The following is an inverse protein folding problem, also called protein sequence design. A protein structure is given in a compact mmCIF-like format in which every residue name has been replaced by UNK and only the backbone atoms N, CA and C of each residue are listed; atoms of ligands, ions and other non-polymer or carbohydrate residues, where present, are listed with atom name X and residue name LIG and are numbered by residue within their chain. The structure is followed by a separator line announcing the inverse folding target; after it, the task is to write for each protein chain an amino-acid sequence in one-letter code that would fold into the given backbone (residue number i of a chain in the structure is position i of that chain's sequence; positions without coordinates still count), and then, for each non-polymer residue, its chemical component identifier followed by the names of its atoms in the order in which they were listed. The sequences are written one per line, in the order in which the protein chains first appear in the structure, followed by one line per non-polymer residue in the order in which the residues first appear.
data_IF_357716687235
#
_entry.id   IF_357716687235
#
_cell.length_a   1.000
_cell.length_b   1.000
_cell.length_c   1.000
_cell.angle_alpha   90.00
_cell.angle_beta   90.00
_cell.angle_gamma   90.00
#
_symmetry.space_group_name_H-M   'P 1'
#
loop_
_entity.id
_entity.type
_entity.pdbx_description
1 polymer ?
#
# COMPACT_ATOMS: atom_id res chain seq x y z
N UNK A 1 -9.91 13.60 -4.24
CA UNK A 1 -9.84 14.60 -2.97
C UNK A 1 -10.38 16.01 -3.55
N UNK A 2 -10.45 16.94 -2.63
CA UNK A 2 -10.97 18.53 -3.00
C UNK A 2 -10.07 19.28 -2.77
N UNK A 3 -9.34 19.83 -3.05
CA UNK A 3 -8.36 21.06 -2.56
C UNK A 3 -9.54 22.46 -2.79
N UNK A 4 -9.07 23.72 -1.82
CA UNK A 4 -9.72 24.75 -1.97
C UNK A 4 -9.08 25.80 -2.17
N UNK A 5 -9.14 27.02 -1.95
CA UNK A 5 -8.59 28.15 -1.31
C UNK A 5 -8.59 29.62 -1.87
N UNK A 6 -8.13 30.61 -1.59
CA UNK A 6 -8.51 32.11 -2.12
C UNK A 6 -6.79 32.56 -3.14
N UNK A 7 -7.33 33.32 -3.87
CA UNK A 7 -6.40 33.62 -4.79
C UNK A 7 -6.75 35.30 -5.53
N UNK A 8 -6.37 36.00 -4.68
CA UNK A 8 -6.63 37.19 -5.03
C UNK A 8 -5.32 38.02 -6.11
N UNK A 9 -4.30 37.82 -6.57
CA UNK A 9 -3.25 38.04 -7.49
C UNK A 9 -3.51 37.62 -8.97
N UNK A 10 -4.40 36.83 -9.19
CA UNK A 10 -4.47 36.60 -10.19
C UNK A 10 -5.66 35.73 -10.55
N UNK A 11 -6.41 35.11 -12.27
CA UNK A 11 -7.61 34.83 -12.59
C UNK A 11 -7.25 33.03 -12.36
N UNK A 12 -5.94 32.76 -12.06
CA UNK A 12 -5.52 31.26 -12.33
C UNK A 12 -4.73 30.69 -10.84
N UNK A 13 -5.01 29.78 -10.44
CA UNK A 13 -4.27 29.22 -9.42
C UNK A 13 -3.32 27.99 -9.55
N UNK A 14 -1.83 27.89 -9.77
CA UNK A 14 -0.93 26.85 -9.88
C UNK A 14 -0.72 26.69 -8.86
N UNK A 15 -1.46 24.68 -8.89
CA UNK A 15 -0.79 23.69 -8.11
C UNK A 15 0.20 22.67 -8.71
N UNK A 16 0.77 22.40 -7.68
CA UNK A 16 1.75 21.21 -7.78
C UNK A 16 2.19 20.89 -6.05
N UNK A 17 2.61 19.38 -6.48
CA UNK A 17 3.06 18.96 -5.48
C UNK A 17 4.72 18.04 -4.77
N UNK A 18 5.05 18.53 -3.85
CA UNK A 18 5.85 17.69 -3.61
C UNK A 18 5.50 16.63 -2.44
N UNK A 19 6.67 15.43 -2.24
CA UNK A 19 7.00 14.08 -1.02
C UNK A 19 7.67 13.58 -1.96
N UNK A 20 7.65 12.38 -1.06
CA UNK A 20 8.63 10.70 -1.49
C UNK A 20 8.55 10.91 -3.07
N UNK A 21 9.72 10.37 -3.65
CA UNK A 21 9.65 10.06 -4.94
C UNK A 21 9.11 11.01 -6.05
N UNK A 22 8.99 12.30 -5.64
CA UNK A 22 8.73 13.76 -5.90
C UNK A 22 10.22 14.52 -6.11
N UNK A 23 10.74 14.91 -7.61
CA UNK A 23 10.91 16.45 -7.34
C UNK A 23 11.26 17.14 -6.72
N UNK A 24 12.47 17.72 -5.69
CA UNK A 24 12.06 18.84 -4.77
C UNK A 24 11.47 19.85 -4.93
N UNK A 25 11.83 20.22 -6.52
CA UNK A 25 11.48 21.61 -6.75
C UNK A 25 9.71 21.57 -7.31
N UNK A 26 9.61 20.38 -7.00
CA UNK A 26 7.93 19.84 -7.41
C UNK A 26 7.54 19.30 -8.91
N UNK A 27 6.08 18.79 -9.13
CA UNK A 27 5.90 17.66 -9.76
C UNK A 27 4.77 17.78 -10.05
N UNK A 28 3.69 17.72 -11.00
CA UNK A 28 2.64 18.05 -11.59
C UNK A 28 1.11 17.81 -11.01
N UNK A 29 0.35 17.89 -10.66
CA UNK A 29 -0.09 17.36 -9.23
C UNK A 29 -1.10 16.38 -9.69
N UNK A 30 -1.33 16.46 -11.37
CA UNK A 30 -1.60 14.94 -11.35
C UNK A 30 -1.26 14.28 -12.62
N UNK A 31 0.07 14.47 -12.86
CA UNK A 31 1.29 13.58 -13.04
C UNK A 31 2.24 13.75 -12.14
N UNK A 32 2.99 13.43 -11.11
CA UNK A 32 4.06 13.75 -10.21
C UNK A 32 5.53 13.60 -10.66
N UNK A 33 5.59 13.17 -11.22
CA UNK A 33 6.75 12.24 -12.48
C UNK A 33 7.31 13.15 -13.10
N UNK A 34 6.33 14.25 -13.62
CA UNK A 34 6.54 15.16 -14.35
C UNK A 34 6.51 16.84 -13.14
N UNK A 35 8.16 17.03 -13.77
CA UNK A 35 8.77 18.13 -13.19
C UNK A 35 7.92 19.52 -13.58
N UNK A 36 7.66 20.42 -12.39
CA UNK A 36 6.89 21.50 -12.46
C UNK A 36 8.26 22.98 -12.60
N UNK A 37 8.40 23.67 -14.03
CA UNK A 37 9.48 24.46 -14.40
C UNK A 37 8.64 25.88 -13.91
N UNK A 38 9.50 26.54 -13.17
CA UNK A 38 8.92 28.23 -12.91
C UNK A 38 9.38 29.05 -14.39
N UNK A 39 8.06 29.41 -14.19
CA UNK A 39 7.73 30.55 -15.72
C UNK A 39 7.10 29.99 -16.60
N UNK A 40 7.19 28.34 -16.66
CA UNK A 40 6.21 27.76 -17.53
C UNK A 40 4.99 27.11 -17.16
N UNK A 41 3.80 27.96 -16.98
CA UNK A 41 2.14 27.67 -16.99
C UNK A 41 1.44 26.16 -17.42
N UNK A 42 2.58 25.49 -18.27
CA UNK A 42 1.76 24.32 -18.59
C UNK A 42 2.79 22.88 -18.14
N UNK A 43 3.37 23.13 -17.25
CA UNK A 43 4.17 22.42 -16.05
C UNK A 43 3.22 21.98 -14.96
N UNK A 44 2.29 23.13 -14.32
CA UNK A 44 1.58 23.22 -13.74
C UNK A 44 -0.11 22.59 -13.55
N UNK A 45 -0.41 22.02 -12.49
CA UNK A 45 -1.96 21.64 -12.53
C UNK A 45 -3.07 23.22 -12.16
N UNK A 46 -3.49 23.69 -13.25
CA UNK A 46 -4.42 24.82 -13.05
C UNK A 46 -5.83 24.63 -12.47
N UNK A 47 -5.64 25.61 -11.71
CA UNK A 47 -7.78 25.89 -11.07
C UNK A 47 -7.74 27.31 -11.24
N UNK A 48 -8.84 27.79 -12.00
CA UNK A 48 -9.35 28.38 -12.11
C UNK A 48 -9.90 29.44 -11.17
N UNK A 49 -9.67 30.71 -10.96
CA UNK A 49 -9.86 31.42 -9.80
C UNK A 49 -11.28 31.94 -10.25
N UNK A 50 -12.46 32.30 -8.97
CA UNK A 50 -13.64 32.62 -9.26
C UNK A 50 -13.07 34.34 -8.95
N UNK A 51 -14.63 35.33 -9.68
CA UNK A 51 -14.41 36.14 -9.31
C UNK A 51 -14.71 36.56 -7.97
N UNK A 52 -15.14 36.09 -7.14
CA UNK A 52 -14.70 35.87 -5.24
C UNK A 52 -13.48 35.67 -5.01
N UNK A 53 -12.51 35.81 -5.74
CA UNK A 53 -11.24 34.93 -5.75
C UNK A 53 -11.00 33.57 -4.90
N UNK A 54 -12.32 32.88 -4.99
CA UNK A 54 -11.74 31.27 -4.70
C UNK A 54 -11.90 30.40 -5.43
N UNK A 55 -11.28 29.08 -5.61
CA UNK A 55 -10.91 28.25 -6.37
C UNK A 55 -10.98 26.92 -5.74
N UNK A 56 -11.11 25.90 -6.28
CA UNK A 56 -11.49 24.53 -6.31
C UNK A 56 -10.65 23.67 -7.35
N UNK A 57 -10.26 22.49 -6.90
CA UNK A 57 -9.86 21.95 -7.83
C UNK A 57 -9.70 20.42 -7.09
N UNK A 58 -10.38 19.45 -7.64
CA UNK A 58 -10.52 17.80 -7.42
C UNK A 58 -9.35 16.82 -8.08
N UNK A 59 -8.68 16.64 -7.10
CA UNK A 59 -7.65 15.58 -7.84
C UNK A 59 -8.34 14.09 -7.81
N UNK A 60 -8.36 13.60 -8.74
CA UNK A 60 -8.65 12.58 -8.85
C UNK A 60 -7.47 11.37 -8.28
N UNK A 61 -7.71 10.29 -7.42
CA UNK A 61 -5.69 9.81 -6.79
C UNK A 61 -5.80 8.33 -7.54
N UNK A 62 -6.86 7.96 -8.11
CA UNK A 62 -7.08 6.38 -8.57
C UNK A 62 -6.20 6.21 -9.36
N UNK A 63 -5.91 7.00 -10.44
CA UNK A 63 -4.35 7.00 -11.48
C UNK A 63 -2.97 7.67 -11.38
N UNK A 64 -3.23 7.96 -9.34
CA UNK A 64 -1.90 9.07 -9.61
C UNK A 64 -0.65 7.83 -8.02
N UNK A 65 0.52 7.77 -8.70
CA UNK A 65 1.31 6.99 -8.29
C UNK A 65 2.40 7.65 -7.36
N UNK A 66 1.47 7.77 -6.05
CA UNK A 66 2.44 8.32 -5.13
C UNK A 66 2.61 7.46 -3.80
N UNK A 67 3.90 7.82 -3.48
CA UNK A 67 4.29 6.37 -2.29
C UNK A 67 3.95 6.63 -1.45
N UNK A 68 4.45 6.33 0.06
CA UNK A 68 3.85 6.39 1.68
C UNK A 68 4.35 6.93 1.72
N UNK A 69 3.83 8.43 2.31
CA UNK A 69 4.62 9.90 2.93
C UNK A 69 3.71 11.02 3.03
N UNK A 70 4.22 11.74 3.86
CA UNK A 70 3.97 13.20 3.34
C UNK A 70 4.28 14.20 2.42
N UNK A 71 3.18 13.77 1.83
CA UNK A 71 3.02 15.41 0.54
C UNK A 71 2.51 16.47 0.98
N UNK A 72 2.53 17.47 -0.23
CA UNK A 72 2.48 18.97 0.25
C UNK A 72 1.90 19.56 -0.85
N UNK A 73 0.71 19.76 -1.03
CA UNK A 73 0.04 20.49 -2.51
C UNK A 73 0.11 21.68 -2.29
N UNK A 74 1.07 22.78 -2.98
CA UNK A 74 1.45 24.14 -2.82
C UNK A 74 0.50 24.81 -3.64
N UNK A 75 0.32 25.98 -3.74
CA UNK A 75 -0.93 26.50 -4.46
C UNK A 75 -0.81 27.78 -4.56
N UNK A 76 0.23 28.22 -5.24
CA UNK A 76 0.79 29.69 -5.89
C UNK A 76 -0.14 30.55 -7.27
N UNK A 77 0.27 31.60 -7.09
CA UNK A 77 -0.51 32.79 -7.63
C UNK A 77 0.31 32.82 -9.26
N UNK A 78 1.17 32.35 -8.80
CA UNK A 78 2.24 32.44 -10.42
C UNK A 78 2.94 30.91 -10.43
N UNK A 79 3.13 30.79 -11.99
CA UNK A 79 3.83 29.51 -12.15
C UNK A 79 5.23 29.39 -11.90
N UNK A 80 5.25 29.22 -10.27
CA UNK A 80 6.28 29.48 -9.88
C UNK A 80 6.85 27.56 -9.01
N UNK A 81 7.82 26.78 -9.48
CA UNK A 81 8.77 26.29 -8.74
C UNK A 81 8.82 26.00 -7.10
N UNK A 82 8.77 25.28 -5.93
CA UNK A 82 9.02 24.84 -4.97
C UNK A 82 10.22 26.19 -4.63
N UNK A 83 11.67 25.97 -5.17
CA UNK A 83 12.78 26.86 -4.70
C UNK A 83 12.45 28.66 -5.25
N UNK A 84 12.05 28.31 -5.97
CA UNK A 84 11.44 29.98 -6.92
C UNK A 84 10.01 31.11 -6.11
N UNK A 85 9.77 30.38 -5.27
CA UNK A 85 8.72 30.61 -4.57
C UNK A 85 8.97 31.89 -3.29
N UNK A 86 9.78 31.59 -3.10
CA UNK A 86 10.56 32.75 -2.07
C UNK A 86 9.71 32.91 -1.10
N UNK A 87 9.07 34.19 -0.25
CA UNK A 87 8.34 35.37 0.03
C UNK A 87 7.24 35.56 -0.43
N UNK A 88 6.75 35.31 -1.68
CA UNK A 88 5.36 35.90 -2.19
C UNK A 88 4.45 35.08 -1.37
N UNK A 89 3.34 35.82 -2.01
CA UNK A 89 2.13 35.21 -1.41
C UNK A 89 1.49 33.53 -2.00
N UNK A 90 2.25 32.66 -0.92
CA UNK A 90 1.70 31.06 -1.00
C UNK A 90 0.81 30.75 -0.03
N UNK A 91 -0.44 30.39 -0.37
CA UNK A 91 -0.85 29.68 0.81
C UNK A 91 -0.72 27.92 0.69
N UNK A 92 -0.04 27.48 1.71
CA UNK A 92 0.61 25.89 1.37
C UNK A 92 -0.83 25.09 1.81
N UNK A 93 -1.54 24.23 1.08
CA UNK A 93 -2.15 23.30 1.48
C UNK A 93 -1.80 21.73 2.10
N UNK A 94 -1.18 21.83 3.25
CA UNK A 94 -1.15 20.52 3.67
C UNK A 94 -1.65 18.98 3.25
N UNK A 95 -1.55 18.21 2.47
CA UNK A 95 -2.19 16.37 2.13
C UNK A 95 -1.23 16.09 2.65
N UNK A 96 -1.87 15.01 3.55
CA UNK A 96 -0.88 13.60 4.31
C UNK A 96 -1.20 12.38 3.44
N UNK A 97 -0.89 11.63 2.43
CA UNK A 97 -1.27 10.89 2.27
C UNK A 97 -0.65 9.53 3.19
N UNK A 98 -1.45 8.62 3.53
CA UNK A 98 -0.87 7.45 4.69
C UNK A 98 -0.89 6.16 3.03
N UNK A 99 -0.06 5.46 3.06
CA UNK A 99 -0.17 4.04 2.73
C UNK A 99 -0.90 3.32 3.68
N UNK A 100 -2.04 2.66 3.17
CA UNK A 100 -3.04 1.71 4.41
C UNK A 100 -1.87 0.71 5.37
N UNK A 101 -1.53 1.30 6.43
CA UNK A 101 -1.03 0.79 7.48
C UNK A 101 -1.57 -0.96 7.28
N UNK A 102 -0.78 -1.90 7.70
CA UNK A 102 -1.11 -3.15 8.23
C UNK A 102 -0.35 -4.20 9.01
N UNK A 103 -1.05 -4.76 10.31
CA UNK A 103 0.12 -5.52 11.67
C UNK A 103 -0.90 -6.34 11.64
N UNK A 104 0.06 -7.58 12.26
CA UNK A 104 0.00 -8.88 12.13
C UNK A 104 0.59 -9.33 13.87
N UNK A 105 -0.03 -10.36 14.42
CA UNK A 105 0.12 -10.66 15.22
C UNK A 105 -0.57 -12.01 15.71
N UNK A 106 0.25 -13.15 16.42
CA UNK A 106 -0.45 -14.27 16.62
C UNK A 106 -0.55 -14.78 17.70
N UNK A 107 -0.83 -15.44 18.57
CA UNK A 107 -0.96 -15.58 20.13
C UNK A 107 -1.92 -17.41 19.45
N UNK A 108 -1.17 -18.25 20.90
CA UNK A 108 -0.32 -17.95 22.14
C UNK A 108 1.15 -18.03 21.10
N UNK A 109 2.48 -17.50 21.94
CA UNK A 109 3.74 -17.56 21.49
C UNK A 109 4.55 -18.46 22.16
N UNK A 110 4.92 -19.44 22.02
CA UNK A 110 4.88 -20.62 20.62
C UNK A 110 3.06 -21.20 20.97
N UNK A 111 3.01 -21.77 19.82
CA UNK A 111 1.98 -22.66 19.47
C UNK A 111 1.98 -24.00 19.92
N UNK A 112 1.07 -24.51 20.58
CA UNK A 112 1.25 -26.08 20.38
C UNK A 112 0.16 -26.82 19.75
N UNK A 113 0.28 -27.61 19.13
CA UNK A 113 -0.26 -28.48 18.34
C UNK A 113 -1.14 -28.92 19.09
N UNK A 114 -2.54 -28.87 17.95
CA UNK A 114 -3.39 -29.05 18.75
C UNK A 114 -4.21 -28.68 19.76
N UNK A 115 -3.83 -27.22 20.32
CA UNK A 115 -3.68 -26.33 20.65
C UNK A 115 -5.00 -24.93 20.22
N UNK A 116 -6.04 -24.49 20.26
CA UNK A 116 -6.23 -23.18 19.15
C UNK A 116 -5.29 -21.66 19.64
N UNK A 117 -5.41 -21.31 18.34
CA UNK A 117 -4.45 -20.15 18.20
C UNK A 117 -5.09 -18.88 17.61
N UNK A 118 -4.71 -17.92 17.90
CA UNK A 118 -5.35 -16.60 17.28
C UNK A 118 -4.44 -15.80 16.42
N UNK A 119 -5.07 -15.35 15.03
CA UNK A 119 -4.54 -14.26 14.08
C UNK A 119 -4.84 -13.18 14.34
N UNK A 120 -4.50 -12.02 14.80
CA UNK A 120 -5.18 -11.03 15.09
C UNK A 120 -4.40 -9.74 14.13
N UNK A 121 -5.17 -8.34 13.66
CA UNK A 121 -4.33 -7.28 13.46
C UNK A 121 -5.44 -6.30 12.87
N UNK A 122 -4.46 -5.24 12.43
CA UNK A 122 -5.21 -4.08 12.26
C UNK A 122 -4.71 -3.53 10.61
N UNK A 123 -6.01 -3.06 9.21
CA UNK A 123 -5.53 -3.07 8.36
C UNK A 123 -6.54 -1.57 7.91
N UNK A 124 -5.75 -0.65 7.99
CA UNK A 124 -6.02 0.87 7.59
C UNK A 124 -6.22 0.69 5.73
N UNK A 125 -7.43 1.72 5.61
CA UNK A 125 -7.79 2.13 4.26
C UNK A 125 -9.17 1.61 3.86
N UNK A 126 -9.92 0.91 5.37
CA UNK A 126 -11.03 0.14 4.49
C UNK A 126 -10.80 -0.90 3.35
N UNK A 127 -10.02 -1.46 3.56
CA UNK A 127 -9.64 -3.28 2.35
C UNK A 127 -11.17 -3.80 2.95
N UNK A 128 -11.74 -4.65 2.37
CA UNK A 128 -12.73 -5.75 3.05
C UNK A 128 -12.41 -6.62 3.55
N UNK A 129 -11.17 -7.28 3.13
CA UNK A 129 -10.58 -8.53 3.51
C UNK A 129 -8.86 -7.81 3.85
N UNK A 130 -8.23 -9.11 4.58
CA UNK A 130 -6.51 -9.43 4.76
C UNK A 130 -6.72 -11.03 3.67
N UNK A 131 -5.40 -11.26 3.23
CA UNK A 131 -5.31 -12.14 3.02
C UNK A 131 -3.93 -12.93 3.82
N UNK A 132 -4.06 -13.91 4.61
CA UNK A 132 -3.34 -14.46 5.65
C UNK A 132 -2.22 -16.14 4.71
N UNK A 133 -1.08 -15.69 4.91
CA UNK A 133 -0.18 -16.95 4.12
C UNK A 133 0.42 -17.46 5.67
N UNK A 134 0.17 -18.81 6.04
CA UNK A 134 1.12 -19.44 6.71
C UNK A 134 1.64 -20.44 6.26
N UNK A 135 3.02 -20.56 6.68
CA UNK A 135 4.02 -20.93 5.83
C UNK A 135 5.19 -21.82 6.73
N UNK A 136 5.10 -23.17 6.92
CA UNK A 136 6.47 -24.13 7.39
C UNK A 136 6.70 -25.03 6.54
N UNK A 137 8.21 -25.59 6.88
CA UNK A 137 8.99 -26.04 6.25
C UNK A 137 7.84 -27.52 5.32
N UNK A 138 7.00 -28.11 5.96
CA UNK A 138 5.71 -29.23 5.97
C UNK A 138 4.16 -28.51 5.17
N UNK A 139 3.76 -27.38 5.42
CA UNK A 139 2.66 -26.68 5.61
C UNK A 139 2.86 -25.18 4.87
N UNK A 140 1.31 -24.73 4.19
CA UNK A 140 1.27 -24.28 3.70
C UNK A 140 -0.40 -23.63 3.92
N UNK A 141 -0.23 -22.70 4.15
CA UNK A 141 -2.02 -22.30 3.95
C UNK A 141 -2.70 -20.99 3.45
N UNK A 142 -3.33 -20.70 2.82
CA UNK A 142 -3.92 -19.28 2.65
C UNK A 142 -5.45 -19.00 3.16
N UNK A 143 -5.71 -18.29 3.58
CA UNK A 143 -6.76 -17.65 3.95
C UNK A 143 -6.83 -15.94 4.07
N UNK A 144 -8.39 -15.82 3.53
CA UNK A 144 -9.30 -14.85 3.25
C UNK A 144 -10.12 -14.22 5.08
N UNK A 145 -9.70 -12.81 5.53
CA UNK A 145 -10.01 -13.27 6.71
C UNK A 145 -10.79 -11.43 6.42
N UNK A 146 -12.46 -11.32 6.75
CA UNK A 146 -12.30 -9.80 6.30
C UNK A 146 -12.34 -8.78 7.48
N UNK A 147 -12.10 -7.34 7.31
CA UNK A 147 -11.53 -6.69 8.20
C UNK A 147 -12.85 -6.18 9.07
N UNK A 148 -13.42 -5.51 9.84
CA UNK A 148 -14.31 -5.18 10.89
C UNK A 148 -14.30 -3.13 10.36
N UNK A 149 -15.31 -2.30 10.72
CA UNK A 149 -15.65 -1.21 10.64
C UNK A 149 -14.55 -0.31 10.70
N UNK A 150 -13.74 -0.94 12.51
CA UNK A 150 -12.79 -0.26 13.19
C UNK A 150 -11.45 -0.76 12.87
N UNK A 151 -11.30 -1.43 11.43
CA UNK A 151 -10.09 -1.87 10.82
C UNK A 151 -9.35 -3.05 11.48
N UNK A 152 -9.85 -3.89 12.10
CA UNK A 152 -9.66 -4.99 12.96
C UNK A 152 -9.78 -5.94 12.36
N UNK A 153 -9.09 -7.14 12.11
CA UNK A 153 -9.17 -8.30 11.86
C UNK A 153 -8.80 -9.98 12.50
N UNK A 154 -9.51 -11.13 12.64
CA UNK A 154 -9.18 -11.79 13.44
C UNK A 154 -9.65 -13.17 13.19
N UNK A 155 -8.48 -14.15 12.92
CA UNK A 155 -8.59 -15.43 12.41
C UNK A 155 -8.96 -16.14 13.87
N UNK A 156 -9.26 -17.12 14.07
CA UNK A 156 -9.16 -18.44 15.32
C UNK A 156 -8.56 -19.62 14.25
N UNK A 157 -7.78 -20.20 15.09
CA UNK A 157 -7.53 -21.85 14.52
C UNK A 157 -8.11 -22.52 15.29
N UNK A 158 -8.34 -23.69 15.27
CA UNK A 158 -9.02 -24.45 16.04
C UNK A 158 -7.87 -25.51 16.07
N UNK A 159 -8.13 -26.52 17.05
CA UNK A 159 -7.51 -27.53 17.71
C UNK A 159 -7.00 -28.48 16.29
N UNK A 160 -7.70 -28.87 15.60
CA UNK A 160 -7.92 -29.80 14.35
C UNK A 160 -7.04 -28.67 12.86
N UNK A 161 -7.06 -27.86 13.16
CA UNK A 161 -5.99 -26.81 12.22
C UNK A 161 -4.81 -26.50 12.75
N UNK A 162 -4.35 -26.52 13.83
CA UNK A 162 -2.92 -27.11 14.74
C UNK A 162 -2.55 -27.93 14.76
N UNK A 163 -3.23 -29.25 14.83
CA UNK A 163 -2.92 -30.43 14.46
C UNK A 163 -2.61 -30.37 13.15
N UNK A 164 -2.07 -30.11 12.52
CA UNK A 164 -1.54 -30.09 11.08
C UNK A 164 -0.29 -29.00 11.00
N UNK A 165 0.32 -28.50 12.33
CA UNK A 165 1.37 -27.75 11.87
C UNK A 165 2.21 -28.49 12.66
N UNK A 166 3.35 -29.11 12.13
CA UNK A 166 4.56 -29.83 12.69
C UNK A 166 5.38 -29.19 13.37
N UNK A 167 6.02 -29.47 14.48
CA UNK A 167 7.00 -28.77 15.38
C UNK A 167 8.39 -28.20 14.56
N UNK A 168 8.00 -26.76 14.46
CA UNK A 168 8.88 -26.50 13.57
C UNK A 168 8.98 -24.31 13.82
N UNK A 169 9.86 -23.81 13.04
CA UNK A 169 9.58 -22.33 12.47
C UNK A 169 8.43 -22.11 11.93
N UNK A 170 7.86 -21.59 11.45
CA UNK A 170 6.62 -21.12 10.84
C UNK A 170 6.50 -19.22 10.50
N UNK A 171 5.90 -19.05 8.99
CA UNK A 171 6.21 -17.51 9.19
C UNK A 171 4.53 -16.65 8.60
N UNK A 172 3.86 -16.17 9.39
CA UNK A 172 3.13 -15.17 8.96
C UNK A 172 3.30 -14.53 8.17
N UNK A 173 1.96 -14.30 7.08
CA UNK A 173 2.59 -12.84 6.20
C UNK A 173 0.83 -12.50 6.08
N UNK A 174 0.25 -11.09 6.59
CA UNK A 174 -0.72 -10.19 6.18
C UNK A 174 -0.61 -9.64 4.97
N UNK A 175 -1.14 -9.94 3.84
CA UNK A 175 -1.52 -9.50 2.65
C UNK A 175 -2.85 -8.30 2.52
N UNK A 176 -2.90 -6.86 2.25
CA UNK A 176 -3.71 -5.85 2.32
C UNK A 176 -3.57 -5.56 0.42
N UNK A 177 -4.71 -5.94 0.64
CA UNK A 177 -5.11 -5.32 -0.97
C UNK A 177 -5.24 -4.16 -2.11
N UNK A 178 -4.42 -3.21 -1.13
CA UNK A 178 -4.40 -1.76 -1.14
C UNK A 178 -5.99 -1.15 -1.36
N UNK A 179 -5.91 -0.22 -2.68
CA UNK A 179 -6.74 1.11 -3.59
C UNK A 179 -7.08 0.01 -4.16
N UNK A 180 -7.25 -1.03 -4.73
CA UNK A 180 -8.05 -1.44 -6.17
C UNK A 180 -8.70 -2.91 -5.83
N UNK A 181 -8.22 -2.97 -4.36
CA UNK A 181 -9.31 -3.84 -3.69
C UNK A 181 -8.73 -5.57 -3.81
N UNK A 182 -8.19 -6.10 -4.88
CA UNK A 182 -7.28 -7.14 -5.61
C UNK A 182 -6.19 -7.66 -5.28
N UNK A 183 -5.95 -8.80 -4.41
CA UNK A 183 -4.75 -9.10 -4.01
C UNK A 183 -3.95 -9.86 -5.50
N UNK A 184 -2.64 -9.17 -5.47
CA UNK A 184 -1.94 -9.73 -6.70
C UNK A 184 -1.11 -10.85 -6.53
N UNK A 185 -1.24 -11.21 -5.71
CA UNK A 185 -0.37 -12.37 -5.23
C UNK A 185 -1.97 -14.13 -4.71
N UNK A 186 -1.47 -14.69 -5.58
CA UNK A 186 -2.55 -15.60 -5.00
C UNK A 186 -2.06 -16.83 -5.23
N UNK A 187 -2.83 -17.91 -4.93
CA UNK A 187 -2.31 -19.27 -4.99
C UNK A 187 -3.22 -20.24 -6.47
N UNK A 188 -3.31 -20.50 -7.25
CA UNK A 188 -3.58 -21.31 -8.51
C UNK A 188 -4.44 -22.74 -8.23
N UNK A 189 -3.80 -23.39 -6.98
CA UNK A 189 -4.55 -24.86 -6.82
C UNK A 189 -3.18 -25.67 -7.01
N UNK A 190 -1.92 -24.99 -7.41
CA UNK A 190 -0.53 -25.36 -7.90
C UNK A 190 0.54 -25.15 -7.41
N UNK A 191 0.33 -23.65 -7.68
CA UNK A 191 1.56 -22.47 -7.22
C UNK A 191 1.27 -21.21 -6.44
N UNK A 192 2.13 -20.71 -6.08
CA UNK A 192 1.89 -19.31 -5.84
C UNK A 192 2.65 -18.52 -7.03
N UNK A 193 1.44 -17.81 -7.68
CA UNK A 193 1.65 -16.60 -8.54
C UNK A 193 1.54 -15.33 -8.56
N UNK A 194 1.89 -14.64 -8.96
CA UNK A 194 1.40 -13.27 -8.86
C UNK A 194 0.72 -12.50 -10.34
N UNK A 195 -0.26 -11.48 -10.06
CA UNK A 195 -0.92 -11.48 -11.00
C UNK A 195 -0.39 -10.05 -11.61
N UNK A 196 -0.41 -9.56 -13.23
CA UNK A 196 0.09 -7.78 -13.21
C UNK A 196 -1.18 -8.07 -14.47
N UNK A 197 -1.37 -6.81 -14.94
CA UNK A 197 -2.37 -6.34 -16.08
C UNK A 197 -3.19 -7.45 -17.08
N UNK A 198 -3.44 -8.25 -16.13
CA UNK A 198 -3.70 -9.23 -16.87
C UNK A 198 -2.55 -10.88 -17.17
N UNK A 199 -1.48 -10.22 -17.46
CA UNK A 199 -0.59 -11.54 -17.36
C UNK A 199 -0.60 -12.25 -15.92
N UNK A 200 -0.03 -13.63 -15.43
CA UNK A 200 0.39 -14.08 -14.19
C UNK A 200 1.81 -14.59 -14.59
N UNK A 201 2.45 -14.40 -13.57
CA UNK A 201 3.94 -15.00 -13.44
C UNK A 201 3.76 -16.01 -12.51
N UNK A 202 4.85 -16.72 -12.83
CA UNK A 202 4.55 -18.23 -11.37
C UNK A 202 5.93 -18.16 -10.07
N UNK A 203 5.73 -16.90 -9.24
CA UNK A 203 6.40 -17.36 -8.25
C UNK A 203 7.49 -18.71 -7.58
N UNK A 204 6.74 -19.48 -7.26
CA UNK A 204 6.64 -20.87 -6.58
C UNK A 204 5.92 -22.29 -6.65
N UNK A 205 6.49 -23.37 -6.99
CA UNK A 205 5.57 -24.40 -6.82
C UNK A 205 5.14 -24.73 -4.96
N UNK A 206 3.87 -24.90 -4.41
CA UNK A 206 3.54 -24.90 -3.27
C UNK A 206 3.92 -26.64 -2.67
N UNK A 207 4.01 -27.38 -3.71
CA UNK A 207 4.21 -29.12 -3.48
C UNK A 207 5.07 -29.87 -4.70
N UNK A 208 5.61 -30.59 -4.31
CA UNK A 208 6.37 -31.53 -4.93
C UNK A 208 7.61 -31.30 -5.70
N UNK A 209 8.53 -31.83 -6.46
CA UNK A 209 9.82 -31.45 -6.76
C UNK A 209 9.86 -30.26 -7.19
N UNK A 210 11.03 -29.20 -6.40
CA UNK A 210 10.96 -28.01 -6.83
C UNK A 210 10.58 -26.97 -6.13
N UNK A 211 9.50 -27.47 -5.27
CA UNK A 211 8.33 -26.63 -4.34
C UNK A 211 9.47 -25.51 -3.26
N UNK A 212 9.03 -24.08 -2.74
CA UNK A 212 9.59 -23.24 -1.89
C UNK A 212 8.82 -23.87 -1.03
N UNK A 213 9.65 -23.91 0.47
CA UNK A 213 8.54 -24.03 1.68
C UNK A 213 9.53 -23.48 3.01
N UNK A 214 9.01 -23.07 4.03
CA UNK A 214 9.59 -22.52 4.92
C UNK A 214 9.84 -21.24 5.04
N UNK A 215 10.90 -20.95 4.97
CA UNK A 215 11.64 -19.48 5.10
C UNK A 215 11.48 -18.89 3.52
N UNK A 216 12.08 -20.08 2.28
CA UNK A 216 12.41 -20.16 1.54
C UNK A 216 10.82 -19.52 0.44
N UNK A 217 9.47 -19.78 1.04
CA UNK A 217 8.46 -19.89 0.73
C UNK A 217 7.91 -18.11 0.89
N UNK A 218 8.37 -18.21 1.99
CA UNK A 218 8.16 -16.71 2.84
C UNK A 218 8.51 -15.45 2.23
N UNK A 219 10.35 -15.88 1.99
CA UNK A 219 10.71 -14.51 0.94
C UNK A 219 10.42 -15.00 -0.31
N UNK A 220 9.67 -15.68 -1.15
CA UNK A 220 9.84 -15.09 -2.54
C UNK A 220 8.19 -14.69 -2.25
N UNK A 221 7.63 -14.58 -1.45
CA UNK A 221 5.93 -13.82 -1.43
C UNK A 221 6.40 -12.05 -1.05
N UNK A 222 7.11 -12.04 -0.07
CA UNK A 222 7.78 -10.90 0.44
C UNK A 222 8.47 -10.16 -0.40
N UNK A 223 9.25 -10.46 -1.05
CA UNK A 223 10.41 -10.10 -2.26
C UNK A 223 9.35 -9.80 -3.39
N UNK A 224 8.30 -10.88 -3.85
CA UNK A 224 7.25 -10.38 -4.94
C UNK A 224 6.40 -9.14 -4.50
N UNK A 225 6.10 -8.73 -3.26
CA UNK A 225 5.29 -7.89 -2.71
C UNK A 225 6.22 -6.58 -3.00
N UNK A 226 7.48 -6.78 -2.72
CA UNK A 226 8.35 -5.42 -2.32
C UNK A 226 8.91 -4.91 -3.77
N UNK A 227 8.88 -5.92 -4.72
CA UNK A 227 9.56 -6.04 -6.09
C UNK A 227 8.14 -5.25 -6.93
N UNK A 228 6.76 -5.14 -6.47
CA UNK A 228 5.66 -5.14 -6.96
C UNK A 228 5.64 -3.58 -5.99
N UNK A 229 6.13 -3.33 -5.18
CA UNK A 229 6.01 -2.03 -4.51
C UNK A 229 7.30 -0.70 -5.64
N UNK A 230 7.73 -0.67 -6.72
CA UNK A 230 8.62 -0.35 -7.24
C UNK A 230 8.10 0.19 -8.67
N UNK A 231 6.90 0.25 -8.86
CA UNK A 231 6.80 0.71 -10.40
C UNK A 231 5.76 1.12 -10.46
N UNK A 232 5.14 2.20 -11.10
CA UNK A 232 3.60 2.81 -11.89
C UNK A 232 3.11 2.97 -10.63
N UNK A 233 1.84 2.45 -10.13
CA UNK A 233 0.95 2.35 -9.57
C UNK A 233 1.08 1.36 -7.81
N UNK A 234 1.88 1.83 -7.66
CA UNK A 234 2.67 1.68 -5.78
C UNK A 234 1.31 1.49 -4.91
N UNK A 235 0.23 1.96 -5.20
CA UNK A 235 -0.67 2.15 -4.23
C UNK A 235 -1.91 1.20 -4.41
N UNK A 236 -1.89 0.59 -5.96
CA UNK A 236 -2.79 -0.69 -6.37
C UNK A 236 -2.00 -1.53 -5.81
N UNK A 237 -0.88 -1.24 -5.66
CA UNK A 237 -0.26 -2.93 -5.12
C UNK A 237 -0.10 -3.30 -3.55
N UNK A 238 -0.28 -4.37 -3.18
CA UNK A 238 -0.38 -5.38 -2.23
C UNK A 238 1.00 -4.50 -1.33
N UNK A 239 0.37 -4.35 0.09
CA UNK A 239 1.71 -4.21 1.10
C UNK A 239 1.31 -5.53 2.20
N UNK A 240 2.18 -5.54 2.83
CA UNK A 240 2.04 -6.43 3.74
C UNK A 240 3.00 -6.22 5.18
N UNK A 241 2.19 -7.57 6.59
CA UNK A 241 3.05 -7.15 7.65
C UNK A 241 3.59 -8.83 8.19
N UNK A 242 5.01 -9.19 8.36
CA UNK A 242 5.35 -10.60 8.48
C UNK A 242 5.88 -10.44 9.87
N UNK A 243 5.32 -11.81 10.59
CA UNK A 243 5.68 -11.95 11.99
C UNK A 243 5.75 -14.20 11.70
N UNK A 244 6.88 -13.91 12.93
CA UNK A 244 7.67 -15.23 13.01
C UNK A 244 6.78 -15.99 14.11
N UNK A 245 6.84 -17.62 13.94
CA UNK A 245 6.32 -18.21 15.19
C UNK A 245 6.85 -19.50 14.93
N UNK A 246 7.27 -20.31 16.29
CA UNK A 246 7.12 -22.17 16.37
C UNK A 246 6.36 -22.48 16.71
N UNK A 247 5.71 -23.29 16.45
CA UNK A 247 4.98 -25.11 17.00
C UNK A 247 5.64 -25.40 17.44
N UNK A 248 5.27 -26.20 18.58
CA UNK A 248 5.93 -26.92 19.35
C UNK A 248 4.95 -28.45 19.62
N UNK A 249 5.63 -29.57 20.09
CA UNK A 249 4.88 -30.43 20.13
C UNK A 249 3.58 -30.72 21.53
N UNK A 250 2.89 -30.91 21.99
CA UNK A 250 1.84 -30.92 22.79
C UNK A 250 2.57 -32.04 24.17
#
# INVERSE_FOLDING_TARGET
MVFHGVNSDSDTTYLFITGPGISENGGTLTAPEEDVVSGDPGTFTQAATKPDQSWEFVLYTDSLNFTAGSYTVYAVSQPMAKDDIGTISSDDVKAIFKMPFISAAISPKPILAGQPFTVSGYAEGDPPAVQLWILGDTFFSLITVPVDNEANYLFTADAGFSEKLAAGNYYLIAEHSMADNQFDIVFDGESVIARENGDSTRLFRVRGPGSLQGYDAAEAIVSALIEREKGEKIYERDTHAIARFTVNET
#
